data_IF_855676167943
#
_entry.id   IF_855676167943
#
_cell.length_a   1.000
_cell.length_b   1.000
_cell.length_c   1.000
_cell.angle_alpha   90.00
_cell.angle_beta   90.00
_cell.angle_gamma   90.00
#
_symmetry.space_group_name_H-M   'P 1'
#
loop_
_entity.id
_entity.type
_entity.pdbx_description
1 polymer ?
#
# COMPACT_ATOMS: atom_id res chain seq x y z
N UNK A 1 -14.12 57.18 13.82
CA UNK A 1 -13.55 57.00 12.31
C UNK A 1 -12.83 56.01 12.89
N UNK A 2 -12.81 54.84 12.86
CA UNK A 2 -11.30 54.01 13.07
C UNK A 2 -11.73 52.77 12.59
N UNK A 3 -9.93 52.66 12.24
CA UNK A 3 -10.07 51.10 11.56
C UNK A 3 -9.23 49.84 11.71
N UNK A 4 -9.70 49.09 11.50
CA UNK A 4 -8.98 47.52 12.13
C UNK A 4 -7.97 47.10 11.49
N UNK A 5 -6.98 47.05 12.10
CA UNK A 5 -5.86 46.69 12.03
C UNK A 5 -5.52 45.14 11.41
N UNK A 6 -4.59 44.67 10.56
CA UNK A 6 -4.53 42.89 10.48
C UNK A 6 -4.92 41.79 11.21
N UNK A 7 -5.15 40.59 10.75
CA UNK A 7 -4.82 39.83 11.77
C UNK A 7 -4.75 38.32 10.37
N UNK A 8 -3.63 38.77 9.61
CA UNK A 8 -3.00 36.69 9.17
C UNK A 8 -2.82 36.12 9.93
N UNK A 9 -3.20 34.85 10.34
CA UNK A 9 -2.18 33.59 11.34
C UNK A 9 -3.88 33.03 11.66
N UNK A 10 -3.73 32.07 10.43
CA UNK A 10 -4.02 30.16 10.69
C UNK A 10 -4.10 29.78 9.77
N UNK A 11 -2.80 29.45 9.31
CA UNK A 11 -2.56 28.08 8.41
C UNK A 11 -2.67 26.91 9.48
N UNK A 12 -3.93 26.41 9.61
CA UNK A 12 -3.67 24.78 10.14
C UNK A 12 -3.00 24.22 8.99
N UNK A 13 -1.72 23.23 10.13
CA UNK A 13 -0.83 22.28 9.51
C UNK A 13 -1.85 21.36 9.12
N UNK A 14 -1.69 21.07 8.11
CA UNK A 14 -2.06 19.33 7.61
C UNK A 14 -0.87 18.35 8.23
N UNK A 15 -1.43 17.62 9.16
CA UNK A 15 -1.06 16.40 9.62
C UNK A 15 -0.50 15.05 8.31
N UNK A 16 0.60 15.96 7.37
CA UNK A 16 1.56 14.89 7.27
C UNK A 16 1.84 13.27 7.70
N UNK A 17 1.60 12.97 8.01
CA UNK A 17 1.48 11.27 8.61
C UNK A 17 2.32 11.00 7.34
N UNK A 18 3.99 11.19 8.24
CA UNK A 18 5.44 10.75 7.37
C UNK A 18 4.91 8.70 7.48
N UNK A 19 5.95 8.86 6.40
CA UNK A 19 6.33 7.17 5.86
C UNK A 19 7.16 6.48 7.43
N UNK A 20 7.42 7.51 7.85
CA UNK A 20 7.98 6.81 9.60
C UNK A 20 7.36 6.57 10.09
N UNK A 21 6.28 7.67 10.36
CA UNK A 21 4.89 7.64 11.61
C UNK A 21 4.51 6.17 11.24
N UNK A 22 4.32 5.65 10.20
CA UNK A 22 3.76 4.36 9.70
C UNK A 22 3.97 3.63 10.25
N UNK A 23 5.46 3.28 9.74
CA UNK A 23 6.67 2.17 10.17
C UNK A 23 6.75 1.85 11.48
N UNK A 24 6.47 3.01 12.89
CA UNK A 24 6.71 3.01 14.21
C UNK A 24 5.47 2.61 14.69
N UNK A 25 4.59 3.29 14.15
CA UNK A 25 3.31 2.58 14.60
C UNK A 25 3.16 0.54 14.59
N UNK A 26 3.66 0.41 13.02
CA UNK A 26 3.62 -1.21 12.84
C UNK A 26 4.37 -1.97 13.81
N UNK A 27 5.87 -1.23 14.07
CA UNK A 27 6.99 -1.57 15.15
C UNK A 27 6.00 -2.53 16.56
N UNK A 28 5.27 -0.76 16.77
CA UNK A 28 4.92 -0.93 18.10
C UNK A 28 3.67 -2.06 18.00
N UNK A 29 3.50 -2.31 17.09
CA UNK A 29 1.88 -3.29 16.89
C UNK A 29 2.71 -4.53 17.06
N UNK A 30 3.39 -4.86 16.22
CA UNK A 30 4.59 -5.97 16.35
C UNK A 30 4.34 -6.71 17.74
N UNK A 31 5.42 -5.41 18.53
CA UNK A 31 5.70 -5.71 20.03
C UNK A 31 4.46 -5.96 20.48
N UNK A 32 3.67 -5.55 20.87
CA UNK A 32 2.18 -5.77 21.16
C UNK A 32 2.11 -7.02 21.26
N UNK A 33 1.90 -7.41 20.15
CA UNK A 33 1.03 -9.06 19.66
C UNK A 33 2.31 -9.86 19.64
N UNK A 34 3.95 -10.18 19.66
CA UNK A 34 4.88 -10.37 20.42
C UNK A 34 4.79 -11.01 21.73
N UNK A 35 4.47 -9.80 22.15
CA UNK A 35 4.48 -9.79 24.22
C UNK A 35 3.19 -10.13 24.59
N UNK A 36 2.22 -10.29 23.78
CA UNK A 36 0.68 -10.85 24.11
C UNK A 36 -0.14 -12.36 23.75
N UNK A 37 0.36 -13.56 25.42
CA UNK A 37 0.45 -14.32 24.70
C UNK A 37 -0.80 -14.75 24.18
N UNK A 38 -1.61 -15.54 22.76
CA UNK A 38 -2.03 -15.75 21.75
C UNK A 38 -2.91 -14.98 21.05
N UNK A 39 -2.30 -14.06 21.33
CA UNK A 39 -2.66 -12.96 20.22
C UNK A 39 -2.31 -13.38 18.59
N UNK A 40 -3.23 -13.38 17.53
CA UNK A 40 -3.17 -13.74 16.33
C UNK A 40 -2.08 -12.57 15.66
N UNK A 41 -1.17 -13.41 15.14
CA UNK A 41 -0.46 -12.47 14.61
C UNK A 41 -1.06 -12.18 12.56
N UNK A 42 -1.27 -10.61 12.66
CA UNK A 42 -1.48 -10.40 11.34
C UNK A 42 -0.96 -11.34 10.22
N UNK A 43 -1.74 -11.42 9.11
CA UNK A 43 -1.27 -12.46 7.96
C UNK A 43 -0.33 -12.01 7.00
N UNK A 44 0.04 -10.49 6.76
CA UNK A 44 1.17 -9.80 5.98
C UNK A 44 2.54 -9.92 7.31
N UNK A 45 1.89 -9.77 8.65
CA UNK A 45 3.00 -9.78 9.59
C UNK A 45 3.84 -10.90 9.53
N UNK A 46 3.08 -12.37 8.97
CA UNK A 46 3.24 -13.65 9.56
C UNK A 46 4.14 -13.83 8.32
N UNK A 47 3.69 -13.47 7.25
CA UNK A 47 3.90 -13.62 6.10
C UNK A 47 5.51 -13.64 6.08
N UNK A 48 5.77 -12.14 6.44
CA UNK A 48 6.68 -11.64 6.42
C UNK A 48 7.91 -12.44 7.38
N UNK A 49 7.55 -12.84 8.45
CA UNK A 49 8.63 -13.28 9.85
C UNK A 49 8.93 -14.46 9.19
N UNK A 50 8.02 -15.65 8.44
CA UNK A 50 8.19 -16.59 7.97
C UNK A 50 9.30 -16.74 6.71
N UNK A 51 9.36 -15.49 6.16
CA UNK A 51 10.01 -15.24 4.67
C UNK A 51 11.58 -15.23 5.45
N UNK A 52 11.69 -14.03 6.75
CA UNK A 52 12.94 -13.72 7.05
C UNK A 52 13.52 -14.56 7.87
N UNK A 53 12.87 -15.60 8.66
CA UNK A 53 12.81 -16.92 8.66
C UNK A 53 13.90 -17.86 7.79
N UNK A 54 13.32 -18.07 6.52
CA UNK A 54 13.36 -18.92 5.43
C UNK A 54 14.72 -18.10 5.04
N UNK A 55 14.79 -17.45 4.83
CA UNK A 55 15.63 -16.60 4.50
C UNK A 55 17.27 -16.65 4.93
N UNK A 56 16.84 -16.37 6.56
CA UNK A 56 18.07 -16.56 7.77
C UNK A 56 18.56 -17.69 7.54
N UNK A 57 18.12 -18.91 7.19
CA UNK A 57 18.46 -20.41 7.53
C UNK A 57 19.16 -20.67 5.93
N UNK A 58 18.73 -20.20 5.24
CA UNK A 58 19.41 -20.33 3.82
C UNK A 58 20.74 -19.56 3.22
N UNK A 59 20.62 -18.66 4.20
CA UNK A 59 21.79 -17.70 3.87
C UNK A 59 22.61 -17.60 4.98
N UNK A 60 22.45 -18.01 6.29
CA UNK A 60 23.30 -17.71 7.86
C UNK A 60 23.75 -15.86 8.19
N UNK A 61 22.77 -15.39 7.16
CA UNK A 61 22.50 -14.45 7.39
C UNK A 61 22.01 -13.23 8.53
N UNK A 62 22.18 -12.16 8.95
CA UNK A 62 21.55 -11.92 10.46
C UNK A 62 20.26 -11.64 10.57
N UNK A 63 19.21 -12.25 11.30
CA UNK A 63 17.52 -12.37 10.90
C UNK A 63 16.93 -10.59 10.61
N UNK A 64 17.95 -9.81 11.55
CA UNK A 64 17.60 -8.24 11.25
C UNK A 64 17.60 -7.69 9.73
N UNK A 65 18.73 -8.53 9.25
CA UNK A 65 19.17 -7.90 7.73
C UNK A 65 18.10 -8.88 6.83
N UNK A 66 17.85 -10.26 7.29
CA UNK A 66 16.67 -10.95 6.23
C UNK A 66 15.06 -10.19 6.15
N UNK A 67 15.19 -9.54 7.25
CA UNK A 67 13.95 -9.12 7.72
C UNK A 67 13.69 -8.08 7.05
N UNK A 68 14.90 -7.52 6.47
CA UNK A 68 14.90 -5.73 6.05
C UNK A 68 15.04 -4.92 6.87
N UNK A 69 15.35 -4.84 8.10
CA UNK A 69 15.79 -4.27 9.66
C UNK A 69 17.13 -3.42 9.41
N UNK A 70 18.07 -4.08 8.93
CA UNK A 70 19.80 -3.44 9.02
C UNK A 70 19.55 -1.74 8.71
N UNK A 71 19.85 -1.28 9.47
CA UNK A 71 20.36 0.27 9.56
C UNK A 71 21.53 0.26 7.94
N UNK A 72 21.52 0.31 6.98
CA UNK A 72 22.19 0.87 5.93
C UNK A 72 22.25 0.24 4.69
N UNK A 73 21.33 1.39 4.09
CA UNK A 73 22.05 1.18 2.33
C UNK A 73 21.57 0.21 1.63
N UNK A 74 21.18 -0.44 1.75
CA UNK A 74 21.29 -2.04 0.47
C UNK A 74 19.87 -2.90 0.96
N UNK A 75 19.54 -3.11 1.74
CA UNK A 75 18.04 -4.17 2.13
C UNK A 75 17.03 -3.17 1.88
N UNK A 76 15.45 -3.51 1.09
CA UNK A 76 14.36 -2.94 0.55
C UNK A 76 14.27 -2.44 2.38
N UNK A 77 13.64 -1.06 2.18
CA UNK A 77 12.66 -0.55 3.14
C UNK A 77 11.34 -1.49 3.55
N UNK A 78 11.58 -2.50 4.60
CA UNK A 78 10.38 -3.00 4.77
C UNK A 78 8.99 -2.37 4.79
N UNK A 79 8.60 -1.35 5.06
CA UNK A 79 7.67 -0.62 4.69
C UNK A 79 7.20 -0.32 3.78
N UNK A 80 8.52 -0.01 2.48
CA UNK A 80 8.08 -0.39 1.05
C UNK A 80 7.62 -1.60 0.62
N UNK A 81 8.05 -2.68 1.23
CA UNK A 81 8.08 -4.19 0.84
C UNK A 81 6.21 -4.69 1.16
N UNK A 82 5.78 -4.14 2.32
CA UNK A 82 4.42 -4.21 2.79
C UNK A 82 3.54 -3.16 2.12
N UNK A 83 3.68 -2.31 1.80
CA UNK A 83 3.41 -1.49 0.95
C UNK A 83 2.77 -2.36 -0.41
N UNK A 84 4.21 -2.54 -1.02
CA UNK A 84 3.77 -3.08 -2.35
C UNK A 84 3.27 -4.64 -2.05
N UNK A 85 3.17 -5.66 -1.34
CA UNK A 85 2.33 -6.36 -1.11
C UNK A 85 1.48 -6.12 -0.58
N UNK A 86 0.42 -4.66 0.14
CA UNK A 86 -0.61 -4.94 0.47
C UNK A 86 -1.34 -4.19 -1.04
N UNK A 87 -0.43 -3.01 -1.55
CA UNK A 87 -1.10 -2.27 -3.06
C UNK A 87 -1.28 -3.89 -4.07
N UNK A 88 -0.30 -4.72 -3.99
CA UNK A 88 -0.76 -5.63 -5.01
C UNK A 88 -2.10 -6.34 -4.72
N UNK A 89 -2.29 -6.88 -3.29
CA UNK A 89 -3.80 -7.62 -2.85
C UNK A 89 -4.68 -7.02 -3.39
N UNK A 90 -4.73 -5.50 -3.14
CA UNK A 90 -5.73 -4.50 -3.51
C UNK A 90 -5.93 -4.72 -4.99
N UNK A 91 -5.09 -4.59 -5.53
CA UNK A 91 -4.77 -4.76 -7.23
C UNK A 91 -5.76 -6.00 -7.78
N UNK A 92 -5.73 -6.97 -7.13
CA UNK A 92 -6.30 -8.47 -6.97
C UNK A 92 -7.67 -8.35 -6.73
N UNK A 93 -8.02 -7.74 -5.91
CA UNK A 93 -9.26 -7.38 -5.46
C UNK A 93 -10.07 -6.47 -6.41
N UNK A 94 -9.40 -5.29 -6.53
CA UNK A 94 -9.95 -4.45 -7.67
C UNK A 94 -10.49 -5.25 -8.99
N UNK A 95 -9.30 -6.30 -9.80
CA UNK A 95 -9.67 -7.15 -10.66
C UNK A 95 -10.74 -7.95 -10.49
N UNK A 96 -10.55 -8.67 -9.24
CA UNK A 96 -11.52 -9.64 -9.33
C UNK A 96 -13.05 -9.28 -9.40
N UNK A 97 -13.27 -7.89 -9.01
CA UNK A 97 -14.53 -7.10 -9.07
C UNK A 97 -14.70 -6.89 -10.75
N UNK A 98 -14.02 -7.09 -12.22
CA UNK A 98 -14.46 -6.94 -13.19
C UNK A 98 -15.34 -8.24 -13.64
N UNK A 99 -16.19 -7.68 -14.45
CA UNK A 99 -16.87 -9.09 -15.20
C UNK A 99 -16.25 -9.78 -15.55
N UNK A 100 -16.81 -11.20 -15.66
CA UNK A 100 -16.18 -12.38 -16.26
C UNK A 100 -16.09 -12.29 -17.84
N UNK A 101 -14.83 -12.42 -17.85
CA UNK A 101 -14.38 -12.37 -19.82
C UNK A 101 -12.68 -13.29 -19.91
N UNK A 102 -12.51 -13.94 -21.12
CA UNK A 102 -11.04 -14.29 -21.13
C UNK A 102 -9.92 -13.31 -19.97
N UNK A 103 -9.41 -14.29 -19.24
CA UNK A 103 -8.01 -13.63 -19.00
C UNK A 103 -7.70 -12.38 -19.46
N UNK A 104 -7.16 -12.33 -20.56
CA UNK A 104 -5.94 -11.70 -21.05
C UNK A 104 -7.27 -10.83 -21.84
N UNK A 105 -7.85 -10.57 -21.79
CA UNK A 105 -8.96 -9.04 -22.69
C UNK A 105 -9.75 -8.63 -21.22
N UNK A 106 -9.40 -9.64 -19.97
CA UNK A 106 -10.00 -8.80 -18.40
C UNK A 106 -8.85 -7.72 -18.01
N UNK A 107 -7.21 -8.77 -18.51
CA UNK A 107 -6.56 -8.05 -17.93
C UNK A 107 -6.26 -6.29 -18.98
N UNK A 108 -6.53 -6.13 -19.90
CA UNK A 108 -6.57 -5.12 -21.21
C UNK A 108 -7.34 -3.81 -20.55
N UNK A 109 -8.48 -4.50 -20.28
CA UNK A 109 -9.42 -3.71 -20.09
C UNK A 109 -9.40 -2.82 -18.85
N UNK A 110 -8.64 -3.85 -17.52
CA UNK A 110 -8.78 -3.33 -15.92
C UNK A 110 -7.36 -2.70 -16.12
N UNK A 111 -6.25 -3.41 -17.44
CA UNK A 111 -4.86 -1.86 -17.40
C UNK A 111 -5.42 -0.97 -18.08
N UNK A 112 -6.63 -0.79 -19.27
CA UNK A 112 -7.43 1.02 -19.23
C UNK A 112 -7.96 1.78 -18.51
N UNK A 113 -9.23 0.81 -17.44
CA UNK A 113 -9.40 1.17 -16.03
C UNK A 113 -8.56 2.19 -15.35
N UNK A 114 -7.43 1.44 -15.18
CA UNK A 114 -6.43 1.90 -14.07
C UNK A 114 -5.61 3.33 -14.49
N UNK A 115 -5.11 2.85 -15.92
CA UNK A 115 -4.99 4.33 -16.28
C UNK A 115 -5.42 5.21 -16.43
N UNK A 116 -7.36 4.93 -16.74
CA UNK A 116 -7.83 6.11 -16.75
C UNK A 116 -8.54 6.51 -15.42
N UNK A 117 -8.22 5.77 -14.31
CA UNK A 117 -8.41 6.24 -12.81
C UNK A 117 -6.92 7.46 -12.53
N UNK A 118 -6.00 6.52 -13.05
CA UNK A 118 -4.92 7.44 -12.42
C UNK A 118 -4.82 8.46 -13.16
N UNK A 119 -5.31 8.91 -14.58
CA UNK A 119 -4.86 10.28 -15.52
C UNK A 119 -6.37 10.93 -14.67
N UNK A 120 -6.99 10.72 -14.72
CA UNK A 120 -8.48 11.68 -14.11
C UNK A 120 -9.36 11.32 -13.05
N UNK A 121 -9.30 10.65 -11.79
CA UNK A 121 -9.97 10.51 -10.95
C UNK A 121 -8.62 10.60 -9.56
N UNK A 122 -7.58 10.19 -10.06
CA UNK A 122 -6.43 10.09 -8.71
C UNK A 122 -5.88 11.38 -8.39
N UNK A 123 -5.88 12.66 -9.33
CA UNK A 123 -5.17 13.62 -8.86
C UNK A 123 -6.17 14.58 -8.27
N UNK A 124 -7.43 14.25 -8.43
CA UNK A 124 -8.36 15.34 -7.63
C UNK A 124 -8.89 14.33 -6.41
N UNK A 125 -8.57 13.42 -5.88
CA UNK A 125 -9.03 12.09 -4.65
C UNK A 125 -7.36 12.23 -3.71
N UNK A 126 -6.25 12.85 -4.72
CA UNK A 126 -4.73 12.43 -3.62
C UNK A 126 -5.22 12.62 -2.00
N UNK A 127 -5.69 13.80 -1.96
CA UNK A 127 -5.70 14.72 -0.79
C UNK A 127 -6.80 13.51 0.24
N UNK A 128 -7.84 12.98 -0.08
CA UNK A 128 -8.85 12.95 0.55
C UNK A 128 -8.48 11.35 1.65
N UNK A 129 -9.14 11.29 2.75
CA UNK A 129 -8.42 10.52 3.67
C UNK A 129 -9.29 8.90 3.40
N UNK A 130 -10.83 8.84 2.42
CA UNK A 130 -11.82 7.74 2.53
C UNK A 130 -11.74 7.74 1.01
N UNK A 131 -12.37 6.87 0.35
CA UNK A 131 -12.97 7.18 -0.97
C UNK A 131 -14.24 7.51 -1.19
N UNK A 132 -14.84 8.16 -1.95
CA UNK A 132 -16.16 9.33 -1.63
C UNK A 132 -16.93 8.16 -2.42
N UNK A 133 -17.96 7.95 -1.91
CA UNK A 133 -19.00 7.10 -1.92
C UNK A 133 -19.59 6.81 -3.30
N UNK A 134 -19.91 8.04 -4.08
CA UNK A 134 -20.04 8.00 -5.76
C UNK A 134 -19.23 7.08 -6.91
N UNK A 135 -17.92 6.84 -6.03
CA UNK A 135 -16.94 5.93 -6.44
C UNK A 135 -17.62 4.42 -7.19
N UNK A 136 -17.56 3.59 -7.70
CA UNK A 136 -17.76 2.36 -8.29
C UNK A 136 -17.09 1.22 -7.27
N UNK A 137 -17.67 0.07 -6.80
CA UNK A 137 -16.88 -0.86 -5.96
C UNK A 137 -15.12 -1.03 -6.35
N UNK A 138 -14.46 -1.34 -7.33
CA UNK A 138 -13.71 -1.57 -8.20
C UNK A 138 -12.50 -0.24 -7.91
N UNK A 139 -13.56 0.59 -8.40
CA UNK A 139 -12.53 2.23 -8.50
C UNK A 139 -12.24 2.79 -6.40
N UNK A 140 -13.14 2.59 -5.41
CA UNK A 140 -12.51 2.58 -4.51
C UNK A 140 -12.07 1.78 -3.95
N UNK A 141 -11.24 0.16 -4.71
CA UNK A 141 -10.70 -0.27 -4.29
C UNK A 141 -9.11 -0.03 -5.06
N UNK A 142 -9.20 0.17 -5.72
CA UNK A 142 -8.37 1.18 -6.95
C UNK A 142 -7.85 2.34 -5.82
N UNK A 143 -8.60 3.07 -5.38
CA UNK A 143 -8.50 4.34 -4.53
C UNK A 143 -7.35 4.03 -3.35
N UNK A 144 -7.58 2.47 -2.74
CA UNK A 144 -6.82 2.39 -1.72
C UNK A 144 -5.62 1.85 -2.14
N UNK A 145 -5.54 1.29 -3.45
CA UNK A 145 -3.98 0.92 -4.20
C UNK A 145 -3.42 2.24 -4.05
N UNK A 146 -3.92 2.70 -4.74
CA UNK A 146 -2.96 4.12 -5.42
C UNK A 146 -2.71 4.91 -3.61
N UNK A 147 -3.41 4.78 -2.68
CA UNK A 147 -3.09 5.53 -1.10
C UNK A 147 -2.35 4.69 -0.92
N UNK A 148 -2.38 3.97 -0.62
CA UNK A 148 -1.14 2.85 0.02
C UNK A 148 0.28 3.01 -0.82
N UNK A 149 0.87 3.45 -1.78
CA UNK A 149 1.47 3.12 -2.95
C UNK A 149 1.89 4.45 -3.45
N UNK A 150 1.54 5.98 -2.60
CA UNK A 150 1.38 7.25 -3.10
C UNK A 150 1.51 7.11 -5.01
N UNK A 151 0.56 6.46 -5.23
CA UNK A 151 0.19 6.93 -6.51
C UNK A 151 0.82 5.93 -7.42
N UNK A 152 1.63 4.95 -6.73
CA UNK A 152 2.55 3.54 -7.35
C UNK A 152 2.18 2.77 -7.57
N UNK A 153 1.02 2.61 -8.78
CA UNK A 153 0.38 1.60 -9.22
C UNK A 153 0.49 1.48 -10.92
N UNK A 154 0.91 0.03 -10.68
CA UNK A 154 1.34 -0.57 -12.36
C UNK A 154 0.21 -0.35 -13.39
N UNK A 155 -0.03 0.08 -14.31
CA UNK A 155 -1.02 0.55 -15.45
C UNK A 155 -0.65 -0.12 -16.54
N UNK A 156 0.25 -0.48 -17.08
CA UNK A 156 0.79 -1.63 -18.06
C UNK A 156 0.12 -3.13 -18.19
N UNK A 157 -0.21 -3.54 -19.20
CA UNK A 157 -0.73 -4.76 -19.03
C UNK A 157 0.42 -5.48 -18.63
N UNK A 158 1.56 -5.53 -19.08
CA UNK A 158 2.28 -6.41 -18.38
C UNK A 158 2.92 -6.34 -17.32
N UNK A 159 2.95 -5.12 -16.79
CA UNK A 159 3.35 -4.72 -14.78
C UNK A 159 1.86 -5.48 -13.85
N UNK A 160 0.32 -5.27 -14.74
CA UNK A 160 -0.35 -6.14 -14.05
C UNK A 160 -0.60 -7.04 -14.32
N UNK A 161 -0.20 -8.26 -15.12
CA UNK A 161 -0.14 -9.25 -15.30
C UNK A 161 0.73 -10.42 -14.47
N UNK A 162 1.97 -9.72 -14.05
CA UNK A 162 3.08 -9.79 -13.41
C UNK A 162 2.58 -9.75 -12.20
N UNK A 163 1.67 -8.88 -11.16
CA UNK A 163 0.94 -8.77 -10.28
C UNK A 163 0.39 -9.74 -9.89
N UNK A 164 -0.59 -10.00 -11.20
CA UNK A 164 -1.95 -10.86 -10.95
C UNK A 164 -1.37 -13.01 -10.70
N UNK A 165 -0.57 -13.01 -11.81
CA UNK A 165 0.24 -14.24 -11.48
C UNK A 165 1.25 -14.64 -10.40
N UNK A 166 1.29 -13.43 -8.79
CA UNK A 166 1.67 -13.69 -7.90
C UNK A 166 0.66 -14.01 -7.06
N UNK A 167 -0.74 -13.97 -7.40
CA UNK A 167 -1.56 -14.34 -6.40
C UNK A 167 -2.32 -15.28 -7.13
N UNK A 168 -2.70 -15.72 -8.36
CA UNK A 168 -3.38 -16.86 -9.31
C UNK A 168 -3.22 -18.17 -8.47
N UNK A 169 -3.77 -18.90 -7.88
CA UNK A 169 -3.59 -20.33 -7.73
C UNK A 169 -3.88 -20.82 -9.53
#
# INVERSE_FOLDING_TARGET
>A
MSAPSHSREDAQAGLNSSPIASASMMYARLMEILETPGAAMPDDLRLMFLHGLKAHAETGKPLSACLGLSKRGRGGNIGAQIQKHTRNRLIVEAFELMPEQDRWERIKSFSSEVKRFELNVWPRLRDYGTPPDNLTPMRKVLFRAFKVSEGKVPTSTAGLADVLSQFGK
#
